data_IF_123022678457
#
_entry.id   IF_123022678457
#
_cell.length_a   1.000
_cell.length_b   1.000
_cell.length_c   1.000
_cell.angle_alpha   90.00
_cell.angle_beta   90.00
_cell.angle_gamma   90.00
#
_symmetry.space_group_name_H-M   'P 1'
#
loop_
_entity.id
_entity.type
_entity.pdbx_description
1 polymer ?
#
# COMPACT_ATOMS: atom_id res chain seq x y z
N UNK A 1 0.44 37.32 38.62
CA UNK A 1 1.06 36.07 38.46
C UNK A 1 -0.22 34.94 38.59
N UNK A 2 -0.93 34.63 37.67
CA UNK A 2 -2.38 33.55 38.10
C UNK A 2 -1.79 31.91 38.31
N UNK A 3 -2.28 30.99 39.32
CA UNK A 3 -2.87 30.27 39.77
C UNK A 3 -4.03 30.02 39.17
N UNK A 4 -4.28 28.90 38.01
CA UNK A 4 -5.67 28.24 38.33
C UNK A 4 -5.32 27.14 37.24
N UNK A 5 -5.15 25.96 38.44
CA UNK A 5 -6.23 24.70 37.76
C UNK A 5 -7.41 24.72 37.90
N UNK A 6 -7.78 24.54 36.59
CA UNK A 6 -9.32 24.59 36.46
C UNK A 6 -9.47 24.20 34.69
N UNK A 7 -10.43 23.29 33.85
CA UNK A 7 -10.41 23.71 32.65
C UNK A 7 -9.36 22.86 31.96
N UNK A 8 -10.04 21.27 31.97
CA UNK A 8 -10.10 20.56 30.62
C UNK A 8 -9.94 19.00 31.18
N UNK A 9 -11.18 18.65 31.85
CA UNK A 9 -11.72 17.30 32.16
C UNK A 9 -13.23 17.55 31.71
N UNK A 10 -13.53 16.73 30.96
CA UNK A 10 -14.92 16.45 30.32
C UNK A 10 -15.11 17.31 28.83
N UNK A 11 -15.53 16.29 27.95
CA UNK A 11 -16.20 16.56 26.73
C UNK A 11 -15.42 16.49 25.72
N UNK A 12 -15.06 15.05 25.45
CA UNK A 12 -15.24 14.50 23.99
C UNK A 12 -15.00 12.61 24.06
N UNK A 13 -15.97 12.47 24.89
CA UNK A 13 -16.16 11.03 24.35
C UNK A 13 -17.33 10.70 23.02
N UNK A 14 -17.30 9.72 21.89
CA UNK A 14 -17.90 9.30 21.08
C UNK A 14 -18.07 10.04 20.07
N UNK A 15 -17.39 10.25 18.70
CA UNK A 15 -17.78 10.00 17.26
C UNK A 15 -17.73 8.50 17.16
N UNK A 16 -18.27 8.05 17.63
CA UNK A 16 -18.99 6.57 17.04
C UNK A 16 -20.44 6.35 16.72
N UNK A 17 -20.86 7.26 15.19
CA UNK A 17 -21.89 6.80 14.25
C UNK A 17 -21.95 7.52 13.11
N UNK A 18 -22.85 7.34 12.19
CA UNK A 18 -23.23 7.75 10.85
C UNK A 18 -22.08 7.71 9.61
N UNK A 19 -22.69 6.77 8.18
CA UNK A 19 -23.98 6.02 7.92
C UNK A 19 -23.18 5.07 7.01
N UNK A 20 -24.24 3.92 7.09
CA UNK A 20 -24.11 2.89 6.53
C UNK A 20 -25.36 3.20 5.79
N UNK A 21 -25.79 2.49 4.42
CA UNK A 21 -27.27 2.57 3.43
C UNK A 21 -26.93 3.97 1.98
N UNK A 22 -26.42 3.70 0.69
CA UNK A 22 -27.11 3.43 -0.14
C UNK A 22 -26.46 2.78 -1.27
N UNK A 23 -28.09 2.04 -1.71
CA UNK A 23 -28.03 1.15 -3.21
C UNK A 23 -29.99 1.48 -3.08
N UNK A 24 -30.05 1.64 -4.43
CA UNK A 24 -29.38 0.94 -5.65
C UNK A 24 -29.42 2.15 -7.19
N UNK A 25 -29.20 1.86 -8.47
CA UNK A 25 -30.50 1.44 -9.57
C UNK A 25 -29.77 0.80 -10.86
N UNK A 26 -30.21 0.00 -11.62
CA UNK A 26 -30.97 -0.64 -12.63
C UNK A 26 -29.64 -0.41 -13.49
N UNK A 27 -29.41 -1.56 -14.34
CA UNK A 27 -29.65 -2.29 -15.92
C UNK A 27 -29.55 -1.42 -16.78
N UNK A 28 -28.72 -1.21 -17.61
CA UNK A 28 -28.83 -1.53 -19.43
C UNK A 28 -28.00 -2.56 -20.05
N UNK A 29 -28.38 -3.56 -20.82
CA UNK A 29 -28.70 -4.45 -21.21
C UNK A 29 -28.25 -4.30 -22.49
N UNK A 30 -27.74 -5.46 -23.26
CA UNK A 30 -26.97 -4.97 -25.17
C UNK A 30 -26.07 -4.21 -25.58
N UNK A 31 -25.47 -4.66 -26.30
CA UNK A 31 -24.84 -5.96 -27.13
C UNK A 31 -23.95 -5.93 -28.17
N UNK A 32 -23.10 -6.29 -28.00
CA UNK A 32 -21.71 -7.16 -29.27
C UNK A 32 -21.66 -5.58 -29.88
N UNK A 33 -20.72 -5.26 -30.08
CA UNK A 33 -18.99 -4.74 -31.64
C UNK A 33 -18.08 -5.94 -31.75
N UNK A 34 -18.27 -6.61 -31.82
CA UNK A 34 -16.52 -7.60 -32.07
C UNK A 34 -15.51 -6.91 -32.28
N UNK A 35 -14.54 -7.08 -32.73
CA UNK A 35 -13.12 -6.69 -33.57
C UNK A 35 -11.80 -5.64 -32.79
N UNK A 36 -10.81 -6.37 -32.88
CA UNK A 36 -10.40 -7.96 -32.67
C UNK A 36 -9.26 -7.84 -32.10
N UNK A 37 -8.93 -9.26 -31.15
CA UNK A 37 -7.52 -9.46 -30.63
C UNK A 37 -6.54 -9.74 -31.23
N UNK A 38 -5.59 -7.97 -30.89
CA UNK A 38 -4.34 -7.79 -31.42
C UNK A 38 -3.64 -8.11 -29.92
N UNK A 39 -2.65 -9.06 -30.21
CA UNK A 39 -1.58 -9.66 -29.42
C UNK A 39 -1.01 -8.38 -28.86
N UNK A 40 -1.19 -7.31 -27.99
CA UNK A 40 -0.20 -6.76 -27.43
C UNK A 40 0.81 -7.57 -26.62
N UNK A 41 2.23 -7.45 -27.52
CA UNK A 41 3.28 -7.90 -26.94
C UNK A 41 3.46 -7.19 -25.33
N UNK A 42 3.72 -8.10 -24.18
CA UNK A 42 3.74 -8.00 -23.00
C UNK A 42 4.80 -6.92 -22.68
N UNK A 43 5.53 -5.70 -23.01
CA UNK A 43 6.70 -5.03 -22.47
C UNK A 43 6.05 -3.36 -22.11
N UNK A 44 5.18 -3.40 -21.88
CA UNK A 44 4.65 -1.72 -21.55
C UNK A 44 3.76 -1.56 -20.13
N UNK A 45 4.70 -2.46 -19.18
CA UNK A 45 4.56 -1.74 -17.78
C UNK A 45 5.12 -0.38 -17.32
N UNK A 46 5.83 0.09 -18.36
CA UNK A 46 6.56 1.06 -18.00
C UNK A 46 5.65 2.58 -17.75
N UNK A 47 4.79 3.06 -18.89
CA UNK A 47 4.00 4.41 -18.66
C UNK A 47 2.92 3.92 -19.10
N UNK A 48 2.26 4.26 -17.99
CA UNK A 48 0.93 4.44 -17.59
C UNK A 48 0.50 6.13 -17.63
N UNK A 49 -0.40 6.50 -18.30
CA UNK A 49 -0.72 7.56 -18.08
C UNK A 49 -1.96 7.97 -16.64
N UNK A 50 -1.49 9.02 -16.72
CA UNK A 50 -2.22 9.47 -15.16
C UNK A 50 -3.54 9.24 -15.51
N UNK A 51 -4.29 9.11 -14.32
CA UNK A 51 -5.90 8.86 -14.43
C UNK A 51 -6.19 10.11 -14.87
N UNK A 52 -7.69 9.13 -15.48
CA UNK A 52 -8.59 9.99 -16.89
C UNK A 52 -7.94 10.85 -17.77
N UNK A 53 -6.69 10.84 -18.04
CA UNK A 53 -5.86 11.79 -19.22
C UNK A 53 -6.12 10.96 -20.62
N UNK A 54 -6.64 9.01 -20.04
CA UNK A 54 -6.77 8.76 -21.39
C UNK A 54 -7.88 8.86 -22.58
N UNK A 55 -8.60 9.59 -21.63
CA UNK A 55 -9.97 10.42 -22.15
C UNK A 55 -10.22 11.49 -23.11
N UNK A 56 -8.97 11.83 -23.03
CA UNK A 56 -8.55 13.37 -23.39
C UNK A 56 -7.53 13.61 -24.24
N UNK A 57 -6.50 13.19 -24.01
CA UNK A 57 -5.12 13.41 -25.04
C UNK A 57 -5.23 12.32 -26.34
N UNK A 58 -4.25 13.60 -27.09
CA UNK A 58 -4.59 13.13 -28.16
C UNK A 58 -3.07 11.70 -28.35
N UNK A 59 -2.38 11.35 -29.23
CA UNK A 59 -1.64 10.58 -29.47
C UNK A 59 0.08 11.03 -29.56
N UNK A 60 -0.26 12.43 -30.46
CA UNK A 60 1.06 13.39 -30.05
C UNK A 60 1.41 13.60 -28.43
N UNK A 61 0.63 13.81 -27.92
CA UNK A 61 0.08 14.56 -26.60
C UNK A 61 0.60 13.20 -25.53
N UNK A 62 -0.11 12.19 -25.71
CA UNK A 62 0.27 10.92 -24.98
C UNK A 62 2.20 10.37 -25.21
N UNK A 63 2.79 10.85 -26.40
CA UNK A 63 3.75 10.31 -26.63
C UNK A 63 4.89 11.56 -25.34
N UNK A 64 4.66 12.97 -25.84
CA UNK A 64 4.75 14.13 -24.91
C UNK A 64 5.08 13.54 -23.53
N UNK A 65 4.25 12.98 -22.80
CA UNK A 65 3.21 12.65 -21.31
C UNK A 65 4.45 11.39 -21.02
N UNK A 66 4.98 10.69 -21.81
CA UNK A 66 6.02 9.53 -21.66
C UNK A 66 6.91 9.97 -21.89
N UNK A 67 7.50 10.74 -22.14
CA UNK A 67 9.12 11.28 -22.62
C UNK A 67 9.14 12.44 -21.60
N UNK A 68 8.04 12.81 -20.78
CA UNK A 68 7.79 13.69 -19.36
C UNK A 68 8.11 12.84 -18.68
N UNK A 69 7.81 11.58 -18.57
CA UNK A 69 7.57 10.51 -17.24
C UNK A 69 8.98 9.60 -17.30
N UNK A 70 10.04 9.20 -18.44
CA UNK A 70 10.93 8.56 -18.54
C UNK A 70 11.90 9.67 -17.91
N UNK A 71 11.93 10.92 -18.43
CA UNK A 71 12.77 12.52 -17.98
C UNK A 71 12.53 12.30 -16.08
N UNK A 72 11.78 12.01 -15.47
CA UNK A 72 11.39 12.47 -14.33
C UNK A 72 11.33 11.41 -13.08
N UNK A 73 11.45 10.19 -13.57
CA UNK A 73 11.52 8.81 -13.78
C UNK A 73 13.25 8.67 -13.08
N UNK A 74 14.20 9.04 -13.83
CA UNK A 74 15.22 8.88 -13.61
C UNK A 74 16.10 10.06 -12.68
N UNK A 75 15.41 11.32 -12.60
CA UNK A 75 15.92 12.19 -11.77
C UNK A 75 15.12 11.84 -10.34
N UNK A 76 14.39 11.42 -10.50
CA UNK A 76 13.89 10.89 -9.42
C UNK A 76 13.80 9.51 -8.54
N UNK A 77 14.56 8.56 -9.20
CA UNK A 77 15.55 7.55 -9.11
C UNK A 77 17.24 8.41 -8.53
N UNK A 78 17.46 9.37 -8.86
CA UNK A 78 18.72 9.41 -8.27
C UNK A 78 18.38 10.73 -6.86
N UNK A 79 17.23 11.47 -6.40
CA UNK A 79 16.92 11.95 -5.34
C UNK A 79 16.37 10.63 -4.63
N UNK A 80 16.02 9.44 -4.55
CA UNK A 80 15.36 8.76 -3.64
C UNK A 80 16.65 7.68 -3.25
N UNK A 81 17.97 7.68 -4.04
CA UNK A 81 19.46 7.70 -3.80
C UNK A 81 19.76 8.70 -2.87
N UNK A 82 19.92 9.65 -2.79
CA UNK A 82 20.37 10.61 -2.42
C UNK A 82 19.68 10.31 -0.60
N UNK A 83 18.22 10.76 -0.81
CA UNK A 83 17.46 10.38 0.35
C UNK A 83 18.04 8.64 1.25
N UNK A 84 17.77 8.10 0.67
CA UNK A 84 18.59 6.88 1.55
C UNK A 84 20.20 6.61 2.13
N UNK A 85 20.72 7.41 1.02
CA UNK A 85 22.19 7.69 2.08
C UNK A 85 22.11 8.85 3.36
N UNK A 86 21.28 10.10 2.90
CA UNK A 86 21.18 10.49 3.68
C UNK A 86 20.38 9.85 5.27
N UNK A 87 19.37 9.15 5.09
CA UNK A 87 18.93 8.11 6.35
C UNK A 87 20.11 7.55 6.75
N UNK A 88 20.60 6.69 5.66
CA UNK A 88 21.60 5.86 6.43
C UNK A 88 22.93 6.45 7.17
N UNK A 89 23.38 7.77 6.66
CA UNK A 89 24.12 8.52 7.93
C UNK A 89 23.65 9.44 8.48
N UNK A 90 22.49 9.48 8.87
CA UNK A 90 21.76 10.32 10.05
C UNK A 90 21.86 8.85 11.21
N UNK A 91 21.04 7.90 10.36
CA UNK A 91 20.89 6.42 11.60
C UNK A 91 22.22 6.16 12.04
N UNK A 92 23.30 6.24 11.28
CA UNK A 92 24.78 6.24 11.60
C UNK A 92 25.12 7.19 13.11
N UNK A 93 24.92 8.05 12.56
CA UNK A 93 24.79 9.27 13.42
C UNK A 93 23.75 9.58 14.62
N UNK A 94 23.00 8.56 14.93
CA UNK A 94 21.98 8.48 15.91
C UNK A 94 22.92 7.27 16.79
N UNK A 95 23.16 6.01 15.90
CA UNK A 95 23.51 4.95 16.52
C UNK A 95 24.98 5.18 17.58
N UNK A 96 25.90 6.34 16.87
CA UNK A 96 27.06 6.53 17.40
C UNK A 96 26.90 7.73 18.99
N UNK A 97 25.50 8.08 19.02
CA UNK A 97 25.37 8.67 20.60
C UNK A 97 24.89 7.28 21.19
N UNK A 98 24.79 6.10 21.06
CA UNK A 98 24.45 5.45 21.79
C UNK A 98 24.87 4.71 22.70
N UNK A 99 25.58 4.51 23.81
CA UNK A 99 26.69 3.44 24.76
C UNK A 99 26.21 1.66 24.17
N UNK A 100 27.23 1.28 24.72
CA UNK A 100 27.40 -0.62 24.43
C UNK A 100 26.30 -1.24 24.82
N UNK A 101 25.67 -0.87 26.16
CA UNK A 101 24.99 -1.50 26.68
C UNK A 101 23.28 -1.20 25.51
N UNK A 102 23.03 0.21 25.74
CA UNK A 102 21.92 0.27 24.37
C UNK A 102 21.93 -0.37 23.45
N UNK A 103 22.94 -0.24 22.37
CA UNK A 103 23.05 -0.73 21.12
C UNK A 103 22.40 -2.21 21.28
N UNK A 104 23.48 -3.21 22.28
CA UNK A 104 22.71 -4.62 22.70
C UNK A 104 21.19 -4.35 22.83
N UNK A 105 20.59 -3.95 24.08
CA UNK A 105 19.68 -4.00 24.07
C UNK A 105 18.47 -3.47 22.82
N UNK A 106 18.62 -2.22 21.50
CA UNK A 106 18.33 -2.14 20.46
C UNK A 106 18.14 -3.65 19.40
N UNK A 107 19.53 -4.07 19.55
CA UNK A 107 19.28 -5.31 18.77
C UNK A 107 18.61 -6.46 19.56
N UNK A 108 18.74 -7.01 20.64
CA UNK A 108 17.46 -8.05 21.03
C UNK A 108 16.06 -7.60 20.49
N UNK A 109 15.93 -6.21 20.83
CA UNK A 109 14.25 -6.02 20.58
C UNK A 109 13.35 -5.85 19.17
N UNK A 110 14.99 -5.64 18.24
CA UNK A 110 14.63 -5.66 17.02
C UNK A 110 14.35 -7.01 16.40
N UNK A 111 15.39 -8.36 17.18
CA UNK A 111 15.60 -9.43 16.88
C UNK A 111 14.09 -10.36 17.05
N UNK A 112 13.83 -9.61 19.01
CA UNK A 112 12.47 -10.30 19.34
C UNK A 112 11.44 -9.92 18.09
N UNK A 113 11.75 -8.38 17.75
CA UNK A 113 10.36 -7.94 16.88
C UNK A 113 9.87 -8.78 15.84
N UNK A 114 11.33 -8.97 14.87
CA UNK A 114 11.65 -9.61 13.53
C UNK A 114 10.79 -11.07 13.85
N UNK A 115 11.24 -11.71 15.14
CA UNK A 115 10.98 -13.24 15.06
C UNK A 115 9.07 -13.24 15.35
N UNK A 116 8.65 -12.30 16.13
CA UNK A 116 7.14 -12.28 16.24
C UNK A 116 6.65 -11.70 14.47
N UNK A 117 7.26 -11.28 13.82
CA UNK A 117 6.28 -10.68 12.69
C UNK A 117 6.39 -12.35 12.16
N UNK A 118 7.63 -12.66 12.08
CA UNK A 118 7.62 -14.25 11.11
C UNK A 118 6.67 -14.70 11.71
N UNK A 119 6.66 -15.18 12.98
CA UNK A 119 5.63 -16.42 13.59
C UNK A 119 4.15 -15.21 13.29
N UNK A 120 3.88 -14.22 12.94
CA UNK A 120 2.43 -13.89 12.95
C UNK A 120 2.06 -14.23 11.11
N UNK A 121 3.34 -14.02 10.38
CA UNK A 121 2.91 -14.35 8.95
C UNK A 121 3.03 -15.97 8.91
N UNK A 122 3.61 -16.63 9.96
CA UNK A 122 3.20 -18.17 9.03
C UNK A 122 1.60 -18.85 9.83
N UNK A 123 1.47 -18.19 10.92
CA UNK A 123 0.14 -18.29 11.46
C UNK A 123 -0.44 -17.71 10.75
N UNK A 124 -0.43 -16.59 9.80
CA UNK A 124 -1.85 -16.31 8.83
C UNK A 124 -1.68 -16.84 7.36
N UNK A 125 -0.67 -17.54 7.28
CA UNK A 125 -0.51 -18.98 6.07
C UNK A 125 -1.05 -20.41 6.01
N UNK A 126 -0.92 -20.04 7.78
CA UNK A 126 -1.60 -21.77 8.34
C UNK A 126 -3.10 -21.33 8.41
N UNK A 127 -3.52 -20.50 8.95
CA UNK A 127 -5.19 -20.15 8.58
C UNK A 127 -5.52 -19.93 7.24
N UNK A 128 -4.94 -19.06 6.33
CA UNK A 128 -5.40 -19.17 5.16
C UNK A 128 -5.30 -20.67 4.04
N UNK A 129 -4.42 -21.69 4.55
CA UNK A 129 -4.17 -23.01 4.35
C UNK A 129 -5.46 -23.99 4.41
N UNK A 130 -5.68 -23.59 6.06
CA UNK A 130 -6.83 -24.42 6.40
C UNK A 130 -8.15 -23.66 6.07
N UNK A 131 -8.47 -22.55 5.53
CA UNK A 131 -10.12 -21.72 4.97
C UNK A 131 -9.62 -22.48 4.08
N UNK A 132 -8.70 -22.28 2.92
CA UNK A 132 -9.04 -23.38 1.72
C UNK A 132 -9.20 -24.88 1.67
N UNK A 133 -8.87 -25.65 2.68
CA UNK A 133 -9.01 -27.20 2.46
C UNK A 133 -10.31 -27.26 2.97
N UNK A 134 -10.88 -26.49 3.83
CA UNK A 134 -12.27 -26.30 4.50
C UNK A 134 -13.21 -26.35 3.50
N UNK A 135 -12.96 -25.02 2.54
CA UNK A 135 -13.76 -24.63 1.17
C UNK A 135 -13.83 -25.67 0.35
N UNK A 136 -12.56 -26.64 0.11
CA UNK A 136 -12.77 -27.27 -1.09
C UNK A 136 -13.63 -28.73 -0.31
N UNK A 137 -13.56 -28.83 0.77
CA UNK A 137 -14.41 -30.06 1.61
C UNK A 137 -15.77 -29.86 1.49
N UNK A 138 -16.25 -28.70 1.40
CA UNK A 138 -17.16 -28.31 1.50
C UNK A 138 -18.21 -28.29 -0.33
N UNK A 139 -17.09 -28.06 -1.14
CA UNK A 139 -17.75 -27.93 -2.50
C UNK A 139 -18.08 -29.13 -3.13
N UNK A 140 -17.08 -30.39 -2.83
CA UNK A 140 -17.16 -31.53 -2.87
C UNK A 140 -18.37 -32.66 -2.52
N UNK A 141 -18.97 -31.74 -0.96
CA UNK A 141 -20.21 -32.55 -0.59
C UNK A 141 -21.28 -32.11 -1.24
N UNK A 142 -21.76 -30.99 -1.76
CA UNK A 142 -22.82 -31.10 -2.76
C UNK A 142 -23.12 -30.77 -4.18
N UNK A 143 -22.00 -31.82 -4.43
CA UNK A 143 -22.22 -32.31 -6.37
C UNK A 143 -22.85 -34.06 -6.02
N UNK A 144 -22.70 -34.46 -5.31
CA UNK A 144 -22.95 -35.98 -5.38
C UNK A 144 -24.80 -36.23 -5.12
#
# INVERSE_FOLDING_TARGET
MPRSHWFFLSVQVFCLLVISLVSPVDAQESATSDKPEAAAEQEDAVHRLPSHYSEVVTEAQRKTIYEIQDRYRDELREMELQMLALIKKRNAEIENVLSAEQKELIRKVAAESKAQRDRLKGLREQIEAERRKAEASKSGAAGN
#
